data_IF_316660327053
#
_entry.id   IF_316660327053
#
_cell.length_a   1.000
_cell.length_b   1.000
_cell.length_c   1.000
_cell.angle_alpha   90.00
_cell.angle_beta   90.00
_cell.angle_gamma   90.00
#
_symmetry.space_group_name_H-M   'P 1'
#
loop_
_entity.id
_entity.type
_entity.pdbx_description
1 polymer ?
#
# COMPACT_ATOMS: atom_id res chain seq x y z
N UNK A 1 31.76 -6.65 16.42
CA UNK A 1 30.07 -5.96 17.22
C UNK A 1 29.47 -5.43 16.15
N UNK A 2 28.39 -5.80 15.73
CA UNK A 2 27.04 -5.51 14.78
C UNK A 2 26.74 -4.14 14.45
N UNK A 3 26.88 -3.46 13.69
CA UNK A 3 26.73 -1.78 13.37
C UNK A 3 25.12 -1.93 14.09
N UNK A 4 24.67 -0.96 14.39
CA UNK A 4 23.31 -0.37 14.68
C UNK A 4 22.63 -0.39 13.60
N UNK A 5 23.06 -0.59 11.93
CA UNK A 5 22.66 -0.54 10.82
C UNK A 5 21.99 -1.85 10.20
N UNK A 6 23.48 -3.02 10.69
CA UNK A 6 22.92 -4.44 10.81
C UNK A 6 22.01 -5.24 12.06
N UNK A 7 21.89 -4.70 13.17
CA UNK A 7 20.90 -4.68 13.76
C UNK A 7 19.72 -4.54 13.40
N UNK A 8 18.94 -3.09 12.72
CA UNK A 8 18.12 -2.90 11.95
C UNK A 8 17.55 -3.75 10.86
N UNK A 9 18.28 -3.86 10.01
CA UNK A 9 18.27 -4.48 9.20
C UNK A 9 17.80 -6.49 9.06
N UNK A 10 18.68 -6.58 10.10
CA UNK A 10 18.53 -8.18 10.59
C UNK A 10 16.77 -8.27 11.54
N UNK A 11 16.35 -7.28 12.37
CA UNK A 11 15.41 -7.47 12.61
C UNK A 11 14.05 -6.88 11.46
N UNK A 12 14.51 -6.39 10.86
CA UNK A 12 13.63 -5.74 9.62
C UNK A 12 13.35 -7.06 8.85
N UNK A 13 14.05 -8.10 8.46
CA UNK A 13 14.11 -9.52 7.81
C UNK A 13 13.06 -10.48 8.56
N UNK A 14 13.69 -10.36 9.52
CA UNK A 14 12.95 -11.49 11.05
C UNK A 14 11.85 -11.26 10.88
N UNK A 15 10.79 -9.47 10.76
CA UNK A 15 9.76 -8.83 10.61
C UNK A 15 8.82 -9.19 9.91
N UNK A 16 9.74 -9.79 8.38
CA UNK A 16 9.47 -9.77 7.26
C UNK A 16 9.03 -11.06 6.73
N UNK A 17 9.87 -11.94 7.82
CA UNK A 17 9.65 -13.92 7.84
C UNK A 17 8.06 -13.80 8.29
N UNK A 18 8.03 -13.44 9.67
CA UNK A 18 6.82 -13.37 10.41
C UNK A 18 5.45 -12.77 9.61
N UNK A 19 5.38 -12.24 8.83
CA UNK A 19 4.72 -11.84 8.52
C UNK A 19 4.26 -11.64 6.17
N UNK A 20 3.77 -12.85 6.25
CA UNK A 20 3.73 -13.53 5.08
C UNK A 20 3.40 -12.08 3.66
N UNK A 21 1.66 -11.78 4.62
CA UNK A 21 1.55 -10.63 3.78
C UNK A 21 2.12 -9.29 3.63
N UNK A 22 3.31 -8.87 3.88
CA UNK A 22 4.04 -7.95 4.14
C UNK A 22 3.80 -6.94 5.17
N UNK A 23 4.53 -5.92 5.32
CA UNK A 23 4.31 -5.18 6.46
C UNK A 23 4.74 -3.59 5.50
N UNK A 24 4.21 -2.41 6.33
CA UNK A 24 4.06 -1.14 5.42
C UNK A 24 5.02 -0.56 6.09
N UNK A 25 5.50 0.52 5.59
CA UNK A 25 6.49 1.14 6.17
C UNK A 25 6.62 1.91 7.44
N UNK A 26 5.36 2.50 8.04
CA UNK A 26 5.08 2.93 9.17
C UNK A 26 5.04 2.22 9.97
N UNK A 27 4.57 0.81 9.78
CA UNK A 27 4.58 -0.24 11.15
C UNK A 27 5.58 -0.99 11.13
N UNK A 28 6.71 -1.24 9.97
CA UNK A 28 7.92 -1.79 10.46
C UNK A 28 9.15 -1.00 10.89
N UNK A 29 8.71 0.53 10.60
CA UNK A 29 9.40 1.33 11.57
C UNK A 29 9.16 1.40 13.19
N UNK A 30 7.94 1.49 13.29
CA UNK A 30 7.38 1.24 14.52
C UNK A 30 7.53 0.12 15.57
N UNK A 31 7.57 -1.13 14.57
CA UNK A 31 7.96 -2.41 15.18
C UNK A 31 9.69 -2.59 15.81
N UNK A 32 10.36 -2.21 15.13
CA UNK A 32 11.77 -2.01 14.57
C UNK A 32 12.00 -0.70 16.24
N UNK A 33 11.66 0.52 15.85
CA UNK A 33 10.94 1.34 17.07
C UNK A 33 11.14 0.64 18.73
N UNK A 34 10.14 -0.06 18.75
CA UNK A 34 9.75 -0.92 20.05
C UNK A 34 10.80 -1.79 20.44
N UNK A 35 12.02 -2.29 19.63
CA UNK A 35 12.30 -3.42 20.04
C UNK A 35 13.68 -3.08 20.63
N UNK A 36 14.12 -1.37 19.49
CA UNK A 36 15.27 -0.58 19.56
C UNK A 36 15.04 0.52 20.25
N UNK A 37 14.16 0.62 21.36
CA UNK A 37 14.21 2.33 21.90
C UNK A 37 15.41 3.13 21.94
N UNK A 38 16.67 2.28 22.10
CA UNK A 38 17.79 3.09 22.28
C UNK A 38 18.35 4.35 20.75
N UNK A 39 17.81 3.45 20.24
CA UNK A 39 18.09 3.54 18.28
C UNK A 39 16.79 5.33 17.90
N UNK A 40 17.75 6.08 17.79
CA UNK A 40 16.31 7.18 17.22
C UNK A 40 15.88 6.78 16.12
N UNK A 41 14.58 7.35 15.79
CA UNK A 41 13.64 7.07 15.07
C UNK A 41 13.82 7.63 13.59
N UNK A 42 14.34 8.77 13.23
CA UNK A 42 15.04 9.09 12.31
C UNK A 42 16.28 8.47 11.31
N UNK A 43 17.11 7.14 12.50
CA UNK A 43 18.35 6.59 12.03
C UNK A 43 17.50 5.57 11.60
N UNK A 44 16.62 4.68 11.78
CA UNK A 44 15.65 4.12 11.19
C UNK A 44 14.90 4.23 10.15
N UNK A 45 14.38 5.43 10.08
CA UNK A 45 13.57 5.95 9.00
C UNK A 45 14.53 5.48 7.50
N UNK A 46 15.96 6.40 8.02
CA UNK A 46 16.93 6.60 6.77
C UNK A 46 17.92 5.19 6.52
N UNK A 47 17.84 4.04 7.26
CA UNK A 47 17.98 2.51 6.78
C UNK A 47 16.73 2.22 6.25
N UNK A 48 15.85 1.83 6.43
CA UNK A 48 14.33 1.55 6.32
C UNK A 48 14.16 2.12 4.81
N UNK A 49 14.32 3.13 4.39
CA UNK A 49 13.53 3.56 3.18
C UNK A 49 13.53 3.21 1.87
N UNK A 50 15.33 2.74 1.96
CA UNK A 50 15.83 1.89 0.57
C UNK A 50 16.42 0.58 1.18
N UNK A 51 15.39 -0.44 2.26
CA UNK A 51 15.91 -1.71 2.70
C UNK A 51 16.05 -2.69 1.21
N UNK A 52 15.13 -2.51 0.33
CA UNK A 52 14.93 -2.79 -1.46
C UNK A 52 16.61 -3.39 -1.87
N UNK A 53 16.74 -1.86 -1.48
CA UNK A 53 18.02 -1.40 -2.73
C UNK A 53 19.44 -2.03 -1.38
N UNK A 54 19.01 -2.15 -0.35
CA UNK A 54 20.48 -2.71 0.54
C UNK A 54 20.27 -4.38 0.32
N UNK A 55 19.29 -4.81 0.77
CA UNK A 55 19.19 -6.16 0.53
C UNK A 55 18.07 -7.11 -0.51
N UNK A 56 18.54 -6.91 -1.94
CA UNK A 56 17.35 -7.20 -2.98
C UNK A 56 17.45 -8.91 -3.09
N UNK A 57 17.99 -9.73 -2.48
CA UNK A 57 17.65 -10.91 -2.23
C UNK A 57 16.55 -11.27 -1.47
N UNK A 58 16.40 -10.76 -0.24
CA UNK A 58 15.58 -10.71 0.66
C UNK A 58 14.42 -10.16 1.02
N UNK A 59 14.35 -8.66 0.01
CA UNK A 59 13.30 -7.95 0.67
C UNK A 59 12.95 -7.59 -0.92
N UNK A 60 11.61 -7.31 -1.31
CA UNK A 60 11.44 -6.47 -2.36
C UNK A 60 9.78 -6.03 -1.56
N UNK A 61 9.13 -5.02 -3.10
CA UNK A 61 8.37 -3.90 -3.11
C UNK A 61 7.36 -4.26 -3.74
N UNK A 62 6.16 -4.94 -3.21
CA UNK A 62 5.31 -4.89 -4.57
C UNK A 62 4.25 -3.68 -4.54
N UNK A 63 4.05 -2.91 -3.48
CA UNK A 63 3.26 -1.74 -3.27
C UNK A 63 4.21 -0.62 -2.56
N UNK A 64 3.69 0.64 -3.25
CA UNK A 64 4.52 1.96 -2.65
C UNK A 64 4.09 1.92 -1.01
N UNK A 65 5.37 1.80 -0.46
CA UNK A 65 5.14 1.70 1.20
C UNK A 65 4.84 0.48 1.98
N UNK A 66 4.51 -0.63 0.69
CA UNK A 66 4.69 -2.12 1.65
C UNK A 66 6.20 -2.87 1.39
N UNK A 67 6.39 -3.60 2.25
CA UNK A 67 7.87 -4.86 2.13
C UNK A 67 6.97 -5.98 2.24
N UNK A 68 8.11 -6.61 1.57
CA UNK A 68 7.60 -8.26 1.29
C UNK A 68 9.03 -9.14 1.53
N UNK A 69 9.16 -10.23 2.56
CA UNK A 69 10.27 -10.81 1.80
C UNK A 69 10.12 -12.28 0.97
N UNK A 70 11.61 -11.72 -0.08
CA UNK A 70 11.29 -12.65 -1.28
C UNK A 70 11.23 -14.09 -1.66
N UNK A 71 10.80 -14.91 0.10
CA UNK A 71 10.27 -16.28 0.02
C UNK A 71 9.09 -16.58 -0.19
N UNK A 72 8.58 -15.34 -0.03
CA UNK A 72 6.52 -15.25 -0.07
C UNK A 72 6.57 -14.73 -1.45
N UNK A 73 7.26 -14.19 -2.57
CA UNK A 73 7.17 -13.82 -3.71
C UNK A 73 6.86 -14.82 -4.98
N UNK A 74 7.42 -16.41 -4.56
CA UNK A 74 6.59 -17.89 -4.89
C UNK A 74 5.31 -17.73 -4.93
N UNK A 75 4.28 -17.87 -3.48
CA UNK A 75 3.35 -17.78 -3.32
C UNK A 75 2.46 -17.03 -4.05
N UNK A 76 2.68 -15.57 -4.33
CA UNK A 76 1.88 -14.93 -4.87
C UNK A 76 1.45 -14.88 -5.93
N UNK A 77 2.17 -16.02 -6.93
CA UNK A 77 1.93 -16.00 -8.15
C UNK A 77 0.44 -17.39 -8.57
N UNK A 78 0.28 -17.74 -7.28
CA UNK A 78 -1.07 -18.90 -7.20
C UNK A 78 -2.21 -18.27 -6.55
N UNK A 79 -2.10 -16.81 -5.82
CA UNK A 79 -3.26 -16.14 -5.01
C UNK A 79 -3.49 -14.82 -6.11
N UNK A 80 -2.79 -14.11 -6.91
CA UNK A 80 -3.12 -12.85 -8.02
C UNK A 80 -3.85 -12.97 -8.93
N UNK A 81 -4.54 -14.11 -9.26
CA UNK A 81 -5.82 -14.73 -10.42
C UNK A 81 -6.78 -15.20 -9.76
N UNK A 82 -7.49 -14.37 -8.76
CA UNK A 82 -9.02 -13.73 -8.28
C UNK A 82 -9.21 -12.22 -8.18
N UNK A 83 -9.02 -11.27 -9.07
CA UNK A 83 -9.60 -10.02 -9.24
C UNK A 83 -10.46 -10.89 -10.17
N UNK A 84 -12.06 -10.19 -9.96
CA UNK A 84 -12.90 -10.39 -10.73
C UNK A 84 -12.84 -9.35 -11.57
N UNK A 85 -12.66 -10.09 -12.69
CA UNK A 85 -12.34 -9.35 -14.55
C UNK A 85 -13.36 -8.39 -14.69
N UNK A 86 -14.46 -8.32 -13.98
CA UNK A 86 -15.71 -6.82 -14.12
C UNK A 86 -15.65 -5.83 -13.34
N UNK A 87 -14.53 -4.90 -13.63
CA UNK A 87 -14.53 -3.82 -13.48
C UNK A 87 -15.61 -2.80 -14.55
N UNK A 88 -16.78 -3.28 -14.00
CA UNK A 88 -17.84 -2.21 -15.17
C UNK A 88 -17.99 -0.96 -15.33
N UNK A 89 -17.46 -0.65 -16.69
CA UNK A 89 -16.90 0.59 -17.20
C UNK A 89 -17.97 1.29 -17.05
N UNK A 90 -17.97 2.03 -15.92
CA UNK A 90 -19.06 3.27 -16.02
C UNK A 90 -19.29 4.04 -16.81
N UNK A 91 -19.77 4.06 -17.07
CA UNK A 91 -19.84 5.34 -18.66
C UNK A 91 -20.39 6.31 -18.03
N UNK A 92 -19.96 7.80 -19.04
CA UNK A 92 -20.12 8.91 -18.66
C UNK A 92 -21.88 9.56 -18.39
N UNK A 93 -22.41 8.89 -19.38
CA UNK A 93 -23.98 8.92 -19.38
C UNK A 93 -24.53 8.23 -18.30
N UNK A 94 -23.94 7.49 -17.28
CA UNK A 94 -24.60 6.82 -16.26
C UNK A 94 -25.03 7.93 -15.32
N UNK A 95 -24.10 8.58 -15.76
CA UNK A 95 -23.78 9.70 -14.08
C UNK A 95 -25.39 11.26 -14.36
N UNK A 96 -24.85 11.57 -15.96
CA UNK A 96 -26.23 12.66 -16.59
C UNK A 96 -28.03 12.60 -16.03
N UNK A 97 -28.12 11.28 -15.63
CA UNK A 97 -29.42 11.09 -15.08
C UNK A 97 -29.35 11.61 -13.52
N UNK A 98 -28.99 10.81 -12.35
CA UNK A 98 -28.60 11.67 -10.95
C UNK A 98 -28.30 13.30 -11.30
N UNK A 99 -27.63 13.72 -11.94
CA UNK A 99 -27.06 14.88 -12.16
C UNK A 99 -28.10 15.88 -12.55
N UNK A 100 -29.01 15.39 -13.00
CA UNK A 100 -30.61 16.15 -14.21
C UNK A 100 -31.17 15.98 -12.56
N UNK A 101 -31.64 15.11 -11.97
CA UNK A 101 -32.43 14.67 -10.78
C UNK A 101 -32.06 16.00 -9.70
N UNK A 102 -30.74 15.88 -9.26
CA UNK A 102 -30.21 16.76 -8.56
C UNK A 102 -30.62 18.13 -8.53
N UNK A 103 -30.17 18.85 -9.72
CA UNK A 103 -30.48 20.02 -10.02
C UNK A 103 -32.06 20.30 -10.32
N UNK A 104 -32.72 19.94 -10.40
CA UNK A 104 -34.34 19.73 -10.52
C UNK A 104 -35.22 19.51 -9.18
N UNK A 105 -34.58 18.70 -8.50
CA UNK A 105 -35.19 17.96 -7.25
C UNK A 105 -34.31 18.50 -6.12
N UNK A 106 -32.63 19.09 -5.56
CA UNK A 106 -32.67 19.31 -4.45
C UNK A 106 -32.29 20.48 -4.88
N UNK A 107 -31.43 21.46 -5.78
CA UNK A 107 -31.04 22.48 -5.94
C UNK A 107 -32.34 23.53 -6.45
N UNK A 108 -33.59 22.46 -7.09
CA UNK A 108 -34.63 23.61 -7.71
C UNK A 108 -34.08 24.70 -8.36
N UNK A 109 -33.18 24.54 -9.27
CA UNK A 109 -32.38 25.94 -10.33
C UNK A 109 -32.98 25.73 -11.50
N UNK A 110 -33.58 24.48 -11.83
CA UNK A 110 -34.44 24.42 -13.11
C UNK A 110 -35.80 23.76 -13.36
N UNK A 111 -36.80 23.72 -14.01
CA UNK A 111 -38.02 22.92 -13.82
C UNK A 111 -37.50 21.79 -14.98
N UNK A 112 -36.71 22.11 -15.53
CA UNK A 112 -36.17 20.67 -16.86
C UNK A 112 -34.93 20.60 -16.60
N UNK A 113 -34.17 19.30 -16.64
CA UNK A 113 -32.92 19.30 -17.12
C UNK A 113 -32.70 17.94 -18.06
N UNK A 114 -31.89 18.53 -19.53
CA UNK A 114 -32.08 17.32 -20.76
C UNK A 114 -30.41 16.84 -20.60
N UNK A 115 -29.98 15.97 -20.74
CA UNK A 115 -28.83 15.61 -21.16
C UNK A 115 -29.05 16.03 -22.98
N UNK A 116 -27.63 16.42 -23.58
CA UNK A 116 -27.30 16.35 -24.79
C UNK A 116 -26.50 15.45 -25.43
N UNK A 117 -25.84 14.64 -24.63
CA UNK A 117 -24.98 13.98 -25.12
C UNK A 117 -23.49 14.35 -24.85
#
# INVERSE_FOLDING_TARGET
>A
MATRKEKIIAKAIEILKSNPNGVRYSDLVRKIHEEFPEIPVNTIHGIVWNLETRVPDEVYKPARGLFRHADFKKEEVNEERKIPLEIERIKEEDFYKPFANWLVNELEECTTAIPLG
#
